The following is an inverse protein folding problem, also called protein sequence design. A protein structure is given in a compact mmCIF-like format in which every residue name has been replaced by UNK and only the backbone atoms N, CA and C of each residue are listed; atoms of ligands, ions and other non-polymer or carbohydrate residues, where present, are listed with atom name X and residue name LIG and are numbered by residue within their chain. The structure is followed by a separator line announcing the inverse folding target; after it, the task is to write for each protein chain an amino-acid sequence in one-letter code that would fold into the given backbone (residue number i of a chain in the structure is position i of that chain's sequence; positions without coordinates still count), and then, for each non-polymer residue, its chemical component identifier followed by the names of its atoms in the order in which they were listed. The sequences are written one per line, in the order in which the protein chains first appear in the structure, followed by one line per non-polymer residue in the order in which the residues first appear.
data_IF_683038225307
#
_entry.id   IF_683038225307
#
_cell.length_a   1.000
_cell.length_b   1.000
_cell.length_c   1.000
_cell.angle_alpha   90.00
_cell.angle_beta   90.00
_cell.angle_gamma   90.00
#
_symmetry.space_group_name_H-M   'P 1'
#
loop_
_entity.id
_entity.type
_entity.pdbx_description
1 polymer ?
#
# COMPACT_ATOMS: atom_id res chain seq x y z
N UNK A 1 18.44 7.86 -5.78
CA UNK A 1 18.27 7.53 -4.18
C UNK A 1 17.50 6.38 -4.63
N UNK A 2 17.27 5.16 -3.55
CA UNK A 2 16.98 4.28 -3.51
C UNK A 2 15.37 3.75 -3.74
N UNK A 3 15.17 2.67 -4.71
CA UNK A 3 13.37 2.56 -4.38
C UNK A 3 13.07 1.84 -3.00
N UNK A 4 14.11 1.18 -2.26
CA UNK A 4 13.95 0.86 -1.16
C UNK A 4 14.16 1.28 0.04
N UNK A 5 13.06 0.84 0.98
CA UNK A 5 13.25 1.75 2.38
C UNK A 5 14.51 1.17 3.38
N UNK A 6 14.75 1.89 4.28
CA UNK A 6 16.25 1.67 4.54
C UNK A 6 15.23 0.74 6.64
N UNK A 7 16.05 -0.27 6.74
CA UNK A 7 15.83 -1.32 7.78
C UNK A 7 17.15 -0.64 8.82
N UNK A 8 16.96 -0.57 9.54
CA UNK A 8 18.08 -0.04 10.73
C UNK A 8 18.31 -0.66 12.18
N UNK A 9 16.79 -1.17 12.44
CA UNK A 9 17.13 -2.46 13.40
C UNK A 9 15.81 -3.52 13.00
N UNK A 10 16.20 -4.74 13.54
CA UNK A 10 15.22 -5.91 12.98
C UNK A 10 15.71 -6.83 14.71
N UNK A 11 14.17 -7.28 14.60
CA UNK A 11 14.54 -8.41 15.69
C UNK A 11 13.19 -9.25 15.34
N UNK A 12 13.51 -11.22 15.24
CA UNK A 12 12.48 -11.81 15.03
C UNK A 12 12.19 -12.93 16.68
N UNK A 13 11.19 -13.08 17.41
CA UNK A 13 10.84 -13.71 18.21
C UNK A 13 11.78 -15.52 17.74
N UNK A 14 12.63 -15.89 18.18
CA UNK A 14 12.71 -17.49 17.58
C UNK A 14 11.64 -18.82 17.87
N UNK A 15 10.88 -18.30 18.65
CA UNK A 15 9.40 -19.34 18.47
C UNK A 15 8.05 -19.06 18.16
N UNK A 16 7.78 -17.49 17.72
CA UNK A 16 6.83 -17.18 16.61
C UNK A 16 7.10 -16.33 15.82
N UNK A 17 6.62 -16.23 15.13
CA UNK A 17 6.50 -15.22 13.89
C UNK A 17 6.11 -13.77 13.85
N UNK A 18 6.27 -13.59 15.12
CA UNK A 18 6.47 -11.65 15.68
C UNK A 18 7.61 -11.45 15.34
N UNK A 19 7.80 -10.04 14.74
CA UNK A 19 8.97 -9.56 14.32
C UNK A 19 8.64 -8.05 14.87
N UNK A 20 9.68 -7.40 15.15
CA UNK A 20 9.72 -5.75 15.03
C UNK A 20 11.22 -5.49 14.37
N UNK A 21 10.87 -3.76 13.71
CA UNK A 21 11.80 -3.40 12.85
C UNK A 21 11.48 -2.06 12.79
N UNK A 22 12.64 -1.23 12.49
CA UNK A 22 12.88 0.11 12.89
C UNK A 22 13.15 0.39 11.53
N UNK A 23 12.09 1.13 10.73
CA UNK A 23 12.54 1.90 9.07
C UNK A 23 12.66 3.27 9.17
N UNK A 24 12.87 3.78 7.89
CA UNK A 24 13.00 5.51 7.38
C UNK A 24 11.80 5.79 6.88
N UNK A 25 10.86 5.59 7.00
CA UNK A 25 9.85 6.51 6.37
C UNK A 25 9.49 8.52 6.02
N UNK A 26 9.63 9.04 4.95
CA UNK A 26 9.90 10.06 5.01
C UNK A 26 10.71 10.39 5.75
N UNK A 27 10.76 11.80 6.56
CA UNK A 27 11.01 12.48 7.68
C UNK A 27 11.22 11.34 9.23
N UNK A 28 10.47 10.81 9.06
CA UNK A 28 10.33 10.14 10.56
C UNK A 28 10.84 8.45 10.24
N UNK A 29 11.09 7.98 11.28
CA UNK A 29 11.53 6.61 12.08
C UNK A 29 10.01 5.71 12.37
N UNK A 30 9.81 4.66 11.77
CA UNK A 30 9.03 3.97 12.60
C UNK A 30 9.47 2.56 13.27
N UNK A 31 8.45 2.56 14.44
CA UNK A 31 8.99 0.79 15.10
C UNK A 31 7.83 -0.40 15.07
N UNK A 32 8.01 -1.32 14.58
CA UNK A 32 7.03 -2.09 14.32
C UNK A 32 6.79 -3.08 15.46
N UNK A 33 5.63 -3.60 15.56
CA UNK A 33 4.48 -3.10 15.15
C UNK A 33 4.02 -1.57 15.40
N UNK A 34 3.52 -1.46 14.40
CA UNK A 34 2.55 0.10 14.63
C UNK A 34 1.30 0.05 14.32
N UNK A 35 0.37 0.45 15.11
CA UNK A 35 -0.61 0.91 14.74
C UNK A 35 -0.86 1.98 13.58
N UNK A 36 -1.55 1.30 12.56
CA UNK A 36 -2.25 3.07 11.89
C UNK A 36 -3.79 3.53 12.50
N UNK A 37 -3.29 4.78 12.65
CA UNK A 37 -4.81 5.84 12.02
C UNK A 37 -5.22 5.91 11.13
N UNK A 38 -6.19 5.92 10.62
CA UNK A 38 -7.31 6.69 9.61
C UNK A 38 -7.89 7.62 10.43
N UNK A 39 -7.40 9.46 10.24
CA UNK A 39 -8.58 10.31 11.16
C UNK A 39 -9.54 10.83 10.77
N UNK A 40 -9.94 10.15 9.51
CA UNK A 40 -11.22 10.44 8.74
C UNK A 40 -12.07 9.55 9.42
N UNK A 41 -11.86 8.61 9.66
CA UNK A 41 -12.92 7.60 10.58
C UNK A 41 -13.46 8.06 12.03
N UNK A 42 -12.88 8.93 12.48
CA UNK A 42 -12.97 9.41 13.73
C UNK A 42 -13.72 10.98 13.79
N UNK A 43 -14.11 11.40 14.54
CA UNK A 43 -15.25 12.45 15.53
C UNK A 43 -13.92 13.71 15.06
N UNK A 44 -14.48 14.73 14.40
CA UNK A 44 -14.33 16.13 13.63
C UNK A 44 -13.17 16.37 14.80
N UNK A 45 -13.69 16.51 16.52
CA UNK A 45 -13.16 17.17 17.20
C UNK A 45 -12.43 16.44 18.13
N UNK A 46 -11.99 15.09 17.76
CA UNK A 46 -10.88 14.23 18.41
C UNK A 46 -9.65 14.35 17.80
N UNK A 47 -9.04 14.75 19.38
CA UNK A 47 -7.46 14.92 19.68
C UNK A 47 -6.42 13.65 19.89
N UNK A 48 -5.69 13.12 18.50
CA UNK A 48 -4.95 12.05 18.96
C UNK A 48 -3.95 12.01 19.72
N UNK A 49 -3.29 11.89 20.64
CA UNK A 49 -2.43 11.71 21.32
C UNK A 49 -1.34 11.52 20.87
N UNK A 50 -0.01 12.29 20.61
CA UNK A 50 1.29 12.17 20.35
C UNK A 50 2.10 10.63 20.14
N UNK A 51 1.70 10.14 20.88
CA UNK A 51 2.24 8.53 21.26
C UNK A 51 1.99 7.48 20.60
N UNK A 52 0.19 7.63 19.96
CA UNK A 52 -0.60 6.77 19.22
C UNK A 52 -0.59 7.39 17.63
N UNK A 53 0.33 8.33 17.45
CA UNK A 53 0.68 8.92 15.81
C UNK A 53 1.79 9.03 15.69
N UNK A 54 2.16 7.57 15.18
CA UNK A 54 3.38 6.93 14.65
C UNK A 54 3.75 6.92 13.06
N UNK A 55 2.29 6.33 12.94
CA UNK A 55 2.09 6.06 10.72
C UNK A 55 0.61 6.48 11.20
N UNK A 56 -0.05 7.16 10.01
CA UNK A 56 -1.32 7.31 9.68
C UNK A 56 -1.48 6.60 8.15
N UNK A 57 -2.73 6.65 8.07
CA UNK A 57 -3.21 5.97 6.69
C UNK A 57 -4.27 6.78 6.34
N UNK A 58 -4.46 7.00 4.59
CA UNK A 58 -5.43 7.42 3.70
C UNK A 58 -5.70 6.50 2.73
N UNK A 59 -6.96 6.59 2.74
CA UNK A 59 -7.44 5.80 1.67
C UNK A 59 -8.27 6.85 0.55
N UNK A 60 -7.79 6.46 -0.78
CA UNK A 60 -8.37 7.28 -1.85
C UNK A 60 -8.99 6.10 -2.80
N UNK A 61 -10.34 6.52 -2.87
CA UNK A 61 -10.74 5.65 -4.24
C UNK A 61 -11.21 6.10 -5.45
N UNK A 62 -10.69 6.02 -6.37
CA UNK A 62 -11.54 6.51 -7.36
C UNK A 62 -12.01 5.68 -8.52
N UNK A 63 -13.05 5.66 -8.80
CA UNK A 63 -13.87 5.54 -10.26
C UNK A 63 -13.28 5.99 -11.57
N UNK A 64 -13.73 5.72 -12.73
CA UNK A 64 -13.51 6.15 -13.80
C UNK A 64 -13.63 7.79 -13.80
N UNK A 65 -14.45 8.16 -13.54
CA UNK A 65 -15.31 9.46 -13.21
C UNK A 65 -14.86 10.50 -12.25
N UNK A 66 -14.98 9.82 -11.37
CA UNK A 66 -13.63 10.73 -10.09
C UNK A 66 -12.54 10.73 -10.49
N UNK A 67 -11.86 9.75 -10.84
CA UNK A 67 -10.34 10.21 -11.72
C UNK A 67 -10.23 11.21 -12.31
N UNK A 68 -11.25 11.09 -13.56
CA UNK A 68 -11.03 12.30 -14.71
C UNK A 68 -11.39 13.50 -13.24
N UNK A 69 -12.55 13.48 -12.83
CA UNK A 69 -12.40 15.18 -11.75
C UNK A 69 -11.46 15.29 -11.71
N UNK A 70 -10.82 14.01 -10.66
CA UNK A 70 -9.43 14.60 -9.92
C UNK A 70 -8.35 15.26 -10.66
N UNK A 71 -8.13 15.22 -12.52
CA UNK A 71 -7.41 15.43 -12.92
C UNK A 71 -8.00 16.72 -14.16
N UNK A 72 -8.78 16.52 -13.70
CA UNK A 72 -9.41 18.03 -15.14
C UNK A 72 -10.35 19.21 -13.98
N UNK A 73 -11.39 18.69 -13.04
CA UNK A 73 -12.04 19.90 -12.47
C UNK A 73 -10.80 20.62 -10.99
N UNK A 74 -10.62 21.40 -11.05
CA UNK A 74 -9.78 22.40 -10.17
C UNK A 74 -10.23 22.17 -9.14
N UNK A 75 -11.42 22.39 -8.84
CA UNK A 75 -12.09 22.60 -7.51
C UNK A 75 -12.44 21.20 -6.71
N UNK A 76 -12.64 20.07 -7.56
CA UNK A 76 -12.87 18.82 -7.18
C UNK A 76 -11.43 18.64 -6.29
N UNK A 77 -10.45 18.57 -7.42
CA UNK A 77 -8.85 18.44 -6.69
C UNK A 77 -8.63 19.13 -5.38
N UNK A 78 -8.90 20.32 -5.77
CA UNK A 78 -8.80 21.57 -4.09
C UNK A 78 -8.94 21.17 -3.06
N UNK A 79 -10.51 20.45 -3.35
CA UNK A 79 -11.07 20.06 -2.06
C UNK A 79 -10.55 18.64 -1.54
N UNK A 80 -10.25 18.14 -2.46
CA UNK A 80 -9.72 16.87 -1.75
C UNK A 80 -8.41 16.80 -1.30
N UNK A 81 -7.69 17.73 -1.73
CA UNK A 81 -6.40 18.15 -1.32
C UNK A 81 -6.52 19.36 0.47
N UNK A 82 -7.88 20.01 0.58
CA UNK A 82 -7.86 20.41 1.47
C UNK A 82 -8.29 19.54 2.39
N UNK A 83 -9.23 18.09 2.33
CA UNK A 83 -9.66 17.02 3.29
C UNK A 83 -8.27 16.62 4.08
N UNK A 84 -7.30 15.71 2.59
CA UNK A 84 -6.72 15.13 3.08
C UNK A 84 -5.27 15.83 4.01
N UNK A 85 -5.01 17.04 3.89
CA UNK A 85 -4.19 18.59 3.87
C UNK A 85 -4.69 18.12 5.68
N UNK A 86 -6.01 18.40 6.05
CA UNK A 86 -6.99 18.50 7.62
C UNK A 86 -6.70 16.97 7.96
N UNK A 87 -6.95 16.06 7.27
CA UNK A 87 -6.10 14.57 8.57
C UNK A 87 -4.99 14.42 8.44
N UNK A 88 -3.52 15.21 7.90
CA UNK A 88 -2.58 14.95 8.10
C UNK A 88 -2.11 16.05 9.21
N UNK A 89 -2.86 16.86 9.85
CA UNK A 89 -2.70 17.76 10.71
C UNK A 89 -3.48 17.00 11.69
N UNK A 90 -4.48 16.40 11.55
CA UNK A 90 -5.08 15.91 13.06
C UNK A 90 -3.64 14.35 13.36
N UNK A 91 -3.02 14.11 12.49
CA UNK A 91 -2.05 13.23 12.89
C UNK A 91 -0.99 13.39 13.43
N UNK A 92 -0.75 14.89 13.49
CA UNK A 92 0.43 15.65 13.90
C UNK A 92 1.58 15.41 12.93
N UNK A 93 1.24 15.70 12.11
CA UNK A 93 2.44 15.24 10.51
C UNK A 93 3.68 14.21 10.49
N UNK A 94 2.76 13.10 11.27
CA UNK A 94 3.77 11.87 11.32
C UNK A 94 3.38 11.26 9.98
N UNK A 95 4.66 10.39 9.72
CA UNK A 95 4.56 9.24 8.74
C UNK A 95 3.54 9.25 8.18
N UNK A 96 3.01 9.49 6.51
CA UNK A 96 1.65 8.84 6.34
C UNK A 96 2.09 8.12 4.66
N UNK A 97 1.06 6.76 5.03
CA UNK A 97 0.86 6.21 3.93
C UNK A 97 -0.40 6.55 3.36
N UNK A 98 -0.65 7.06 1.58
CA UNK A 98 -1.82 7.09 1.24
C UNK A 98 -2.33 6.60 -0.03
N UNK A 99 -2.68 5.27 0.38
CA UNK A 99 -3.53 4.09 -0.63
C UNK A 99 -3.98 4.09 -1.30
N UNK A 100 -4.10 3.89 -2.60
CA UNK A 100 -5.11 4.60 -3.61
C UNK A 100 -5.51 3.63 -4.75
N UNK A 101 -7.33 3.32 -4.72
CA UNK A 101 -7.88 1.98 -5.40
C UNK A 101 -8.56 2.89 -6.70
N UNK A 102 -7.84 1.90 -7.56
CA UNK A 102 -9.14 2.18 -8.68
C UNK A 102 -9.87 0.90 -9.12
N UNK A 103 -11.32 1.94 -9.00
CA UNK A 103 -12.77 0.94 -9.31
C UNK A 103 -13.06 1.01 -10.55
N UNK A 104 -13.09 0.09 -11.13
CA UNK A 104 -14.03 -0.16 -12.30
C UNK A 104 -15.07 -0.74 -12.57
N UNK A 105 -16.38 0.40 -12.74
CA UNK A 105 -17.92 0.19 -13.11
C UNK A 105 -17.76 -0.92 -13.71
N UNK A 106 -18.74 -2.14 -14.30
CA UNK A 106 -19.40 -3.25 -14.66
C UNK A 106 -18.82 -4.36 -14.43
N UNK A 107 -18.85 -5.47 -15.52
CA UNK A 107 -18.95 -6.92 -15.06
C UNK A 107 -17.41 -7.33 -15.17
N UNK A 108 -16.65 -6.49 -16.26
CA UNK A 108 -15.54 -7.01 -16.98
C UNK A 108 -14.05 -6.57 -15.84
N UNK A 109 -14.69 -5.90 -15.42
CA UNK A 109 -12.54 -5.12 -14.74
C UNK A 109 -11.60 -4.33 -15.78
N UNK A 110 -11.09 -3.68 -15.39
CA UNK A 110 -9.98 -3.18 -16.36
C UNK A 110 -8.89 -2.50 -15.99
N UNK A 111 -7.25 -2.37 -16.38
CA UNK A 111 -6.55 -1.93 -15.85
C UNK A 111 -6.56 -0.29 -16.22
N UNK A 112 -6.37 0.66 -15.39
CA UNK A 112 -5.98 1.97 -15.80
C UNK A 112 -5.13 2.11 -16.80
N UNK A 113 -5.50 3.11 -17.94
CA UNK A 113 -4.81 3.35 -18.68
C UNK A 113 -3.43 4.28 -18.49
N UNK A 114 -2.44 4.08 -19.34
CA UNK A 114 -1.04 5.09 -18.81
C UNK A 114 -1.24 6.78 -17.80
N UNK A 115 -2.41 7.22 -18.76
CA UNK A 115 -2.72 8.48 -18.24
C UNK A 115 -3.58 8.75 -16.55
N UNK A 116 -4.37 7.69 -16.49
CA UNK A 116 -5.09 7.00 -15.24
C UNK A 116 -3.68 6.74 -14.36
N UNK A 117 -3.07 6.05 -14.62
CA UNK A 117 -1.49 5.53 -14.04
C UNK A 117 -0.60 7.11 -13.04
N UNK A 118 -0.65 7.89 -14.28
CA UNK A 118 0.23 9.56 -13.52
C UNK A 118 -0.76 10.07 -12.62
N UNK A 119 -2.31 10.05 -12.82
CA UNK A 119 -3.49 10.61 -12.03
C UNK A 119 -3.18 9.76 -10.78
N UNK A 120 -3.35 8.39 -10.25
CA UNK A 120 -3.45 7.60 -9.32
C UNK A 120 -2.26 7.44 -8.59
N UNK A 121 -0.98 7.46 -9.49
CA UNK A 121 0.80 7.66 -8.47
C UNK A 121 1.07 9.23 -8.32
N UNK A 122 0.48 9.72 -8.74
CA UNK A 122 0.29 11.27 -8.59
C UNK A 122 -0.36 11.78 -6.99
N UNK A 123 -1.28 11.12 -6.71
CA UNK A 123 -1.90 11.54 -5.59
C UNK A 123 -1.72 10.62 -4.51
N UNK A 124 -1.24 9.12 -5.07
CA UNK A 124 -0.35 8.54 -3.88
C UNK A 124 0.89 9.43 -3.21
N UNK A 125 2.20 9.64 -4.16
CA UNK A 125 2.85 10.00 -4.28
C UNK A 125 2.96 11.60 -3.48
N UNK A 126 1.93 12.76 -3.69
CA UNK A 126 1.74 13.90 -2.77
C UNK A 126 1.18 13.70 -1.58
N UNK A 127 0.63 12.58 -0.94
CA UNK A 127 -0.06 12.29 0.19
C UNK A 127 0.57 10.89 1.17
N UNK A 128 1.58 10.52 0.67
CA UNK A 128 2.38 9.20 0.97
C UNK A 128 4.00 10.14 1.43
N UNK A 129 4.90 9.08 2.30
CA UNK A 129 6.43 9.52 2.58
C UNK A 129 6.68 8.06 1.80
N UNK A 130 5.95 7.87 1.60
CA UNK A 130 6.30 6.15 0.79
C UNK A 130 5.37 5.91 -0.55
N UNK A 131 5.46 6.02 -1.67
CA UNK A 131 4.51 5.97 -2.60
C UNK A 131 4.17 4.71 -2.46
N UNK A 132 2.99 4.05 -2.84
CA UNK A 132 2.42 3.14 -2.74
C UNK A 132 1.57 3.26 -4.32
N UNK A 133 2.36 1.41 -5.01
CA UNK A 133 1.56 1.51 -6.43
C UNK A 133 -0.10 1.18 -6.00
N UNK A 134 -0.74 1.77 -7.17
CA UNK A 134 -2.24 1.91 -6.35
C UNK A 134 -2.57 0.03 -6.42
N UNK A 135 -4.25 0.66 -5.81
CA UNK A 135 -4.61 -1.18 -5.91
C UNK A 135 -5.48 -1.41 -6.75
N UNK A 136 -5.64 -2.51 -7.95
CA UNK A 136 -6.71 -3.13 -8.48
C UNK A 136 -7.51 -3.94 -8.44
N UNK A 137 -8.07 -4.02 -7.21
CA UNK A 137 -8.72 -5.29 -6.15
C UNK A 137 -9.30 -6.06 -7.20
N UNK A 138 -10.17 -5.75 -8.16
CA UNK A 138 -11.01 -6.36 -9.39
C UNK A 138 -10.21 -6.86 -9.77
N UNK A 139 -9.33 -6.79 -10.67
CA UNK A 139 -8.41 -7.43 -11.49
C UNK A 139 -6.99 -8.13 -10.73
N UNK A 140 -7.26 -7.91 -9.49
CA UNK A 140 -6.33 -8.54 -8.63
C UNK A 140 -7.14 -9.98 -8.25
N UNK A 141 -8.37 -10.16 -7.97
CA UNK A 141 -9.01 -11.15 -7.87
C UNK A 141 -9.27 -12.17 -9.05
N UNK A 142 -8.98 -11.99 -9.87
CA UNK A 142 -9.41 -12.26 -11.41
C UNK A 142 -8.07 -13.14 -12.19
N UNK A 143 -6.99 -12.72 -10.92
CA UNK A 143 -5.13 -13.41 -11.48
C UNK A 143 -5.27 -15.09 -11.43
N UNK A 144 -4.64 -15.16 -12.46
CA UNK A 144 -4.57 -16.67 -13.25
C UNK A 144 -3.34 -16.64 -14.42
N UNK A 145 -2.90 -18.03 -14.52
CA UNK A 145 -1.95 -18.29 -15.39
C UNK A 145 -2.05 -17.40 -16.88
N UNK A 146 -3.41 -16.69 -17.50
CA UNK A 146 -3.13 -16.34 -18.19
C UNK A 146 -3.20 -15.12 -18.39
N UNK A 147 -3.12 -14.05 -17.67
CA UNK A 147 -3.46 -12.50 -17.35
C UNK A 147 -2.24 -12.00 -15.98
N UNK A 148 -1.56 -12.78 -16.24
CA UNK A 148 -0.65 -12.96 -14.92
C UNK A 148 0.73 -11.55 -15.67
N UNK A 149 0.94 -11.99 -16.86
CA UNK A 149 1.74 -11.06 -17.51
C UNK A 149 1.04 -9.60 -17.12
N UNK A 150 0.02 -9.69 -17.33
CA UNK A 150 -1.41 -8.58 -17.50
C UNK A 150 -0.75 -7.12 -16.67
N UNK A 151 -0.83 -8.20 -15.18
CA UNK A 151 -0.70 -7.57 -13.41
C UNK A 151 0.87 -7.02 -13.60
N UNK A 152 1.69 -7.84 -14.01
CA UNK A 152 3.07 -7.29 -13.81
C UNK A 152 3.46 -5.92 -14.78
N UNK A 153 2.57 -6.35 -15.91
CA UNK A 153 2.55 -5.08 -17.02
C UNK A 153 2.67 -3.86 -16.49
N UNK A 154 1.36 -4.16 -15.44
CA UNK A 154 0.61 -2.95 -14.80
C UNK A 154 1.59 -2.53 -13.49
N UNK A 155 1.80 -3.32 -12.97
CA UNK A 155 3.00 -3.12 -11.48
C UNK A 155 4.19 -2.22 -11.93
N UNK A 156 4.50 -2.27 -13.51
CA UNK A 156 6.23 -1.45 -14.25
C UNK A 156 5.35 -0.87 -14.65
N UNK A 157 4.32 -0.35 -15.46
CA UNK A 157 4.09 1.00 -15.50
C UNK A 157 3.87 1.95 -14.14
N UNK A 158 3.31 1.04 -12.98
CA UNK A 158 3.27 2.28 -11.99
C UNK A 158 4.63 2.70 -11.13
N UNK A 159 5.80 1.16 -11.64
CA UNK A 159 7.29 1.74 -11.28
C UNK A 159 7.38 2.49 -12.06
N UNK A 160 7.90 2.67 -13.25
CA UNK A 160 8.37 3.24 -14.44
C UNK A 160 7.45 5.25 -14.18
N UNK A 161 6.19 5.07 -14.02
CA UNK A 161 5.69 6.41 -13.67
C UNK A 161 5.74 7.09 -12.19
N UNK A 162 6.02 6.31 -11.22
CA UNK A 162 6.46 6.80 -9.64
C UNK A 162 8.23 7.14 -10.30
N UNK A 163 8.86 6.79 -10.91
CA UNK A 163 10.29 7.07 -11.20
C UNK A 163 10.63 8.39 -11.91
N UNK A 164 9.77 9.06 -12.97
CA UNK A 164 10.15 10.20 -13.57
C UNK A 164 10.15 11.03 -12.65
N UNK A 165 9.58 11.20 -10.91
CA UNK A 165 9.67 11.75 -10.25
C UNK A 165 10.70 12.13 -8.97
N UNK A 166 11.49 10.95 -8.67
CA UNK A 166 11.71 9.13 -7.25
C UNK A 166 12.34 10.60 -6.86
N UNK A 167 11.71 10.72 -5.08
CA UNK A 167 12.21 10.97 -4.13
C UNK A 167 11.56 10.42 -3.12
N UNK A 168 10.93 9.00 -3.37
CA UNK A 168 10.67 8.53 -1.90
C UNK A 168 10.50 6.94 -2.74
N UNK A 169 10.72 6.37 -1.56
CA UNK A 169 10.77 4.52 -2.13
C UNK A 169 9.35 4.55 -2.53
N UNK A 170 9.38 3.31 -2.41
CA UNK A 170 8.23 2.66 -3.12
C UNK A 170 7.57 1.48 -2.42
N UNK A 171 6.52 1.56 -2.38
CA UNK A 171 5.73 0.70 -1.61
C UNK A 171 4.53 -0.19 -2.54
N UNK A 172 5.53 -1.66 -2.53
CA UNK A 172 4.92 -2.84 -3.32
C UNK A 172 3.35 -3.02 -3.54
N UNK A 173 2.43 -3.10 -4.18
CA UNK A 173 1.35 -3.85 -4.22
C UNK A 173 1.16 -5.05 -4.40
N UNK A 174 0.63 -5.72 -3.18
CA UNK A 174 0.73 -7.37 -2.93
C UNK A 174 -0.78 -7.57 -3.00
N UNK A 175 -1.67 -8.31 -3.68
CA UNK A 175 -3.33 -8.45 -3.93
C UNK A 175 -3.16 -9.84 -2.87
N UNK A 176 -4.74 -9.96 -2.55
CA UNK A 176 -4.82 -11.78 -1.98
C UNK A 176 -4.99 -12.51 -3.04
N UNK A 177 -3.48 -13.14 -3.71
CA UNK A 177 -3.51 -14.20 -4.95
C UNK A 177 -2.82 -14.99 -4.25
N UNK A 178 -2.74 -16.65 -4.79
CA UNK A 178 -2.22 -17.61 -4.68
C UNK A 178 -0.75 -17.73 -4.43
N UNK A 179 -0.40 -18.29 -3.38
CA UNK A 179 1.14 -18.46 -3.03
C UNK A 179 2.27 -18.12 -4.28
N UNK A 180 1.88 -19.49 -5.42
CA UNK A 180 2.72 -19.47 -6.81
C UNK A 180 3.14 -17.76 -7.30
N UNK A 181 1.45 -16.92 -7.45
CA UNK A 181 1.64 -15.49 -7.93
C UNK A 181 2.05 -14.47 -6.95
N UNK A 182 2.28 -15.29 -5.58
CA UNK A 182 2.71 -14.16 -4.55
C UNK A 182 4.55 -14.14 -3.95
N UNK A 183 4.63 -15.62 -4.94
CA UNK A 183 6.09 -15.01 -5.21
C UNK A 183 6.90 -14.68 -5.97
N UNK A 184 5.98 -15.20 -7.31
CA UNK A 184 6.88 -13.93 -8.50
C UNK A 184 6.35 -12.39 -8.56
N UNK A 185 5.53 -12.21 -7.62
CA UNK A 185 5.02 -10.88 -7.14
C UNK A 185 6.57 -9.89 -6.59
N UNK A 186 6.88 -11.20 -5.25
CA UNK A 186 8.12 -10.82 -4.55
C UNK A 186 9.06 -10.42 -5.48
N UNK A 187 9.46 -11.38 -6.26
CA UNK A 187 10.81 -11.74 -7.17
C UNK A 187 10.87 -10.18 -8.17
N UNK A 188 9.07 -10.30 -9.08
CA UNK A 188 9.57 -8.73 -10.05
C UNK A 188 9.85 -7.86 -9.01
N UNK A 189 9.41 -7.47 -7.44
CA UNK A 189 9.66 -5.82 -6.72
C UNK A 189 11.17 -5.85 -6.12
N UNK A 190 11.51 -7.35 -6.06
CA UNK A 190 12.72 -7.20 -5.75
C UNK A 190 14.21 -7.65 -6.80
N UNK A 191 13.40 -7.44 -7.75
CA UNK A 191 14.63 -6.98 -9.28
C UNK A 191 14.27 -6.21 -9.01
N UNK A 192 13.44 -5.46 -9.20
CA UNK A 192 13.26 -3.82 -8.89
C UNK A 192 13.33 -3.03 -8.16
N UNK A 193 14.66 -3.62 -7.29
CA UNK A 193 14.57 -2.91 -6.06
C UNK A 193 14.02 -2.51 -5.33
N UNK A 194 12.84 -2.97 -4.77
CA UNK A 194 11.54 -2.89 -4.06
C UNK A 194 11.82 -3.87 -2.88
N UNK A 195 11.33 -3.28 -1.47
CA UNK A 195 11.54 -3.69 -0.64
C UNK A 195 10.65 -4.19 0.20
N UNK A 196 9.91 -2.88 0.26
CA UNK A 196 8.49 -2.30 1.08
C UNK A 196 7.28 -2.96 0.66
N UNK A 197 6.32 -3.17 1.29
CA UNK A 197 5.17 -3.86 0.56
C UNK A 197 3.55 -3.83 1.53
N UNK A 198 2.44 -3.62 0.68
CA UNK A 198 1.47 -3.45 1.18
C UNK A 198 0.45 -4.76 0.95
N UNK A 199 -0.36 -5.43 1.68
CA UNK A 199 -1.14 -6.46 1.45
C UNK A 199 -2.43 -6.29 1.67
N UNK A 200 -3.25 -6.45 0.58
CA UNK A 200 -4.48 -5.86 0.38
C UNK A 200 -4.95 -7.84 0.16
N UNK A 201 -6.21 -7.60 1.87
CA UNK A 201 -6.60 -9.05 1.79
C UNK A 201 -8.34 -8.99 1.69
N UNK A 202 -8.60 -7.82 0.93
CA UNK A 202 -9.93 -7.67 0.23
C UNK A 202 -10.70 -7.72 0.90
N UNK A 203 -10.56 -7.98 2.33
CA UNK A 203 -11.60 -7.88 3.39
C UNK A 203 -11.68 -9.09 3.87
N UNK A 204 -10.91 -9.76 3.49
CA UNK A 204 -10.96 -10.99 4.33
C UNK A 204 -10.00 -11.23 5.53
N UNK A 205 -9.54 -12.75 5.87
CA UNK A 205 -8.93 -12.82 7.76
C UNK A 205 -7.54 -12.74 7.06
N UNK A 206 -6.52 -12.42 7.87
CA UNK A 206 -5.24 -12.98 7.60
C UNK A 206 -4.66 -14.60 7.69
N UNK A 207 -5.87 -15.34 8.63
CA UNK A 207 -5.47 -16.77 8.28
C UNK A 207 -6.07 -17.24 7.51
N UNK A 208 -7.09 -16.39 6.19
CA UNK A 208 -7.26 -17.16 5.17
C UNK A 208 -6.05 -17.43 4.06
N UNK A 209 -4.98 -16.64 4.41
CA UNK A 209 -3.93 -16.54 3.32
C UNK A 209 -2.36 -16.73 3.74
N UNK A 210 -2.62 -17.67 4.78
CA UNK A 210 -1.11 -18.03 5.26
C UNK A 210 -0.26 -18.75 4.45
N UNK A 211 -0.79 -19.66 3.86
CA UNK A 211 -0.41 -20.05 2.56
C UNK A 211 1.00 -19.36 2.00
N UNK A 212 0.18 -18.18 1.02
CA UNK A 212 1.00 -17.00 0.47
C UNK A 212 1.55 -16.39 1.52
N UNK A 213 1.02 -16.02 2.35
CA UNK A 213 2.30 -15.11 3.37
C UNK A 213 3.76 -15.95 3.57
N UNK A 214 3.03 -17.48 3.70
CA UNK A 214 4.29 -18.28 4.24
C UNK A 214 5.24 -18.25 2.87
N UNK A 215 4.95 -18.27 1.58
CA UNK A 215 5.37 -18.03 0.74
C UNK A 215 6.49 -17.12 0.17
N UNK A 216 5.23 -15.77 0.26
CA UNK A 216 6.09 -14.27 0.93
C UNK A 216 7.32 -14.56 1.38
N UNK A 217 7.36 -14.88 2.83
CA UNK A 217 8.15 -15.21 3.83
C UNK A 217 9.60 -15.68 2.67
N UNK A 218 9.42 -16.73 2.76
CA UNK A 218 10.42 -17.93 2.06
C UNK A 218 11.10 -17.25 1.23
N UNK A 219 10.38 -16.71 0.23
CA UNK A 219 10.78 -16.05 -1.23
C UNK A 219 11.75 -14.61 -0.70
N UNK A 220 11.48 -13.74 0.37
CA UNK A 220 12.08 -13.34 1.09
C UNK A 220 13.47 -13.59 1.56
N UNK A 221 13.55 -14.48 2.29
CA UNK A 221 14.40 -15.19 3.03
C UNK A 221 15.12 -16.04 1.74
N UNK A 222 14.97 -16.22 0.80
CA UNK A 222 15.53 -17.38 -0.48
C UNK A 222 16.33 -16.01 -0.86
N UNK A 223 15.95 -15.12 -1.22
CA UNK A 223 16.57 -13.85 -1.46
C UNK A 223 17.44 -13.08 -0.67
N UNK A 224 17.46 -12.96 0.57
CA UNK A 224 18.31 -12.39 1.51
C UNK A 224 17.42 -11.36 1.91
N UNK A 225 16.08 -10.89 2.12
CA UNK A 225 15.70 -9.89 2.24
C UNK A 225 14.69 -9.94 3.54
N UNK A 226 14.98 -11.25 4.33
CA UNK A 226 13.98 -11.62 5.60
C UNK A 226 14.17 -10.34 6.68
N UNK A 227 15.19 -9.94 6.55
CA UNK A 227 15.60 -8.96 7.93
C UNK A 227 15.39 -7.45 6.85
N UNK A 228 15.52 -7.26 5.76
CA UNK A 228 15.79 -5.72 4.89
C UNK A 228 14.48 -6.22 3.87
N UNK A 229 12.95 -5.96 4.89
CA UNK A 229 11.84 -5.61 4.12
C UNK A 229 10.99 -5.00 5.11
N UNK A 230 10.09 -3.86 4.55
CA UNK A 230 8.84 -3.61 5.15
C UNK A 230 7.71 -4.16 4.89
N UNK A 231 6.44 -4.84 6.12
CA UNK A 231 5.15 -4.68 5.20
C UNK A 231 3.66 -3.79 6.13
N UNK A 232 2.95 -3.55 5.42
CA UNK A 232 1.58 -2.89 5.80
C UNK A 232 0.78 -3.89 5.46
N UNK A 233 -0.22 -4.11 6.26
CA UNK A 233 -1.58 -5.15 5.80
C UNK A 233 -2.45 -4.24 5.87
N UNK A 234 -3.49 -4.09 4.53
CA UNK A 234 -4.55 -3.25 4.43
C UNK A 234 -5.83 -3.88 4.22
N UNK A 235 -6.94 -3.29 4.54
CA UNK A 235 -8.13 -4.31 4.36
C UNK A 235 -8.68 -5.05 4.79
N UNK A 236 -8.15 -5.52 6.33
CA UNK A 236 -8.16 -6.51 6.71
C UNK A 236 -9.23 -6.91 7.95
N UNK A 237 -10.06 -7.54 7.37
CA UNK A 237 -11.52 -8.19 8.42
C UNK A 237 -10.74 -8.36 9.72
N UNK A 238 -10.44 -7.32 10.70
CA UNK A 238 -10.53 -8.37 12.20
C UNK A 238 -11.65 -8.69 12.72
N UNK A 239 -12.33 -9.65 13.28
CA UNK A 239 -13.56 -9.98 14.10
C UNK A 239 -14.65 -10.12 13.32
N UNK A 240 -15.09 -10.75 12.65
CA UNK A 240 -16.57 -11.26 12.13
C UNK A 240 -17.07 -11.62 13.77
N UNK A 241 -17.19 -10.66 14.75
CA UNK A 241 -18.29 -10.83 15.51
C UNK A 241 -19.04 -9.96 15.12
N UNK A 242 -19.88 -8.94 14.25
CA UNK A 242 -21.00 -8.50 14.18
C UNK A 242 -21.76 -8.51 12.81
N UNK A 243 -22.71 -9.69 13.02
CA UNK A 243 -23.87 -9.91 13.01
C UNK A 243 -24.35 -10.96 12.99
N UNK A 244 -24.97 -11.65 14.31
CA UNK A 244 -26.11 -12.03 14.81
C UNK A 244 -27.23 -11.28 15.48
#
# INVERSE_FOLDING_TARGET
MTREVRITDYACADDTDLRSLSADIGSGKIVTPVKTINPRDFYADTDFPRNLTNLHETYLKFDDESLHRMDEDKAYSMQKNKDISRNRKKAHHCPGLCFVEFKTRGRGGRYPTAHEIDVLTNAAYSYSDITPIPSVPKMARSINRANFGEFLQYLSSCIETIEVRNKKCILGYIPSATALYTQNIIDFYLDHGINAYYIDFDGTMVQSHLDSLNALKRQLAARGYEENNFLSYINVSFGKAIND
#
